data_IF_366294288230
#
_entry.id   IF_366294288230
#
_cell.length_a   1.000
_cell.length_b   1.000
_cell.length_c   1.000
_cell.angle_alpha   90.00
_cell.angle_beta   90.00
_cell.angle_gamma   90.00
#
_symmetry.space_group_name_H-M   'P 1'
#
loop_
_entity.id
_entity.type
_entity.pdbx_description
1 polymer ?
#
# COMPACT_ATOMS: atom_id res chain seq x y z
N UNK A 1 1.92 15.05 12.28
CA UNK A 1 1.03 13.92 12.67
C UNK A 1 0.79 13.44 14.04
N UNK A 2 -0.46 13.54 14.59
CA UNK A 2 -0.84 13.94 16.22
C UNK A 2 -0.29 11.83 16.63
N UNK A 3 0.42 11.59 17.90
CA UNK A 3 0.65 10.02 17.65
C UNK A 3 -0.50 9.54 17.89
N UNK A 4 -1.79 9.83 18.11
CA UNK A 4 -2.69 8.26 17.82
C UNK A 4 -2.94 8.46 16.49
N UNK A 5 -3.38 9.46 16.16
CA UNK A 5 -3.24 9.12 14.30
C UNK A 5 -2.24 8.54 13.75
N UNK A 6 -0.80 8.87 14.12
CA UNK A 6 -0.03 7.27 13.67
C UNK A 6 -0.21 5.96 14.12
N UNK A 7 -0.41 5.87 15.17
CA UNK A 7 -1.40 4.47 15.76
C UNK A 7 -2.22 4.05 14.80
N UNK A 8 -3.34 5.20 14.91
CA UNK A 8 -4.58 4.35 13.89
C UNK A 8 -3.91 4.03 12.60
N UNK A 9 -3.18 4.77 11.68
CA UNK A 9 -2.98 4.35 10.18
C UNK A 9 -1.52 3.65 10.12
N UNK A 10 -1.02 2.78 11.34
CA UNK A 10 -0.43 1.69 11.71
C UNK A 10 -1.34 0.40 11.78
N UNK A 11 -2.23 0.87 12.47
CA UNK A 11 -3.33 -0.53 13.00
C UNK A 11 -3.66 -0.71 11.48
N UNK A 12 -4.46 0.30 10.87
CA UNK A 12 -5.50 0.14 9.43
C UNK A 12 -4.39 -0.45 8.52
N UNK A 13 -3.20 0.10 8.34
CA UNK A 13 -1.97 -0.34 6.86
C UNK A 13 -1.79 -2.00 7.68
N UNK A 14 -1.43 -2.13 8.89
CA UNK A 14 -1.13 -3.46 9.13
C UNK A 14 -2.50 -4.12 8.95
N UNK A 15 -3.57 -3.95 9.18
CA UNK A 15 -4.58 -4.74 8.69
C UNK A 15 -4.81 -5.19 7.46
N UNK A 16 -4.72 -3.97 6.74
CA UNK A 16 -4.46 -4.28 5.18
C UNK A 16 -3.88 -4.88 4.79
N UNK A 17 -2.18 -4.39 4.83
CA UNK A 17 -1.28 -5.69 4.60
C UNK A 17 -1.33 -7.78 5.30
N UNK A 18 -1.87 -7.64 6.13
CA UNK A 18 -2.37 -8.86 6.56
C UNK A 18 -3.81 -9.62 5.35
N UNK A 19 -4.50 -8.56 5.65
CA UNK A 19 -5.55 -9.20 4.55
C UNK A 19 -5.13 -9.50 3.02
N UNK A 20 -4.19 -8.86 2.57
CA UNK A 20 -3.72 -9.00 1.63
C UNK A 20 -2.83 -10.37 1.52
N UNK A 21 -1.85 -10.73 2.62
CA UNK A 21 -1.42 -11.80 2.75
C UNK A 21 -2.40 -12.96 2.74
N UNK A 22 -3.83 -12.78 3.93
CA UNK A 22 -4.42 -14.07 3.51
C UNK A 22 -5.50 -14.30 2.11
N UNK A 23 -5.26 -12.82 1.33
CA UNK A 23 -6.15 -13.60 0.28
C UNK A 23 -5.05 -14.29 -1.16
N UNK A 24 -4.18 -14.08 -0.75
CA UNK A 24 -2.76 -14.69 -1.86
C UNK A 24 -3.93 -15.69 -2.86
N UNK A 25 -4.22 -16.81 -1.94
CA UNK A 25 -4.59 -17.68 -2.81
C UNK A 25 -5.81 -17.67 -3.95
N UNK A 26 -6.52 -16.91 -3.13
CA UNK A 26 -8.04 -16.35 -3.99
C UNK A 26 -7.47 -15.22 -4.85
N UNK A 27 -6.36 -14.81 -4.66
CA UNK A 27 -5.90 -13.54 -5.78
C UNK A 27 -5.33 -14.88 -6.76
N UNK A 28 -4.59 -15.02 -6.93
CA UNK A 28 -3.70 -15.90 -7.97
C UNK A 28 -5.07 -17.43 -8.51
N UNK A 29 -5.99 -17.48 -7.93
CA UNK A 29 -6.70 -18.56 -8.63
C UNK A 29 -7.80 -17.70 -9.72
N UNK A 30 -8.33 -16.19 -9.11
CA UNK A 30 -9.22 -15.46 -9.83
C UNK A 30 -7.95 -14.92 -11.09
N UNK A 31 -6.54 -14.74 -11.16
CA UNK A 31 -5.62 -14.22 -11.70
C UNK A 31 -5.52 -15.47 -12.80
N UNK A 32 -5.32 -16.76 -12.41
CA UNK A 32 -5.32 -17.82 -13.04
C UNK A 32 -6.03 -17.87 -14.64
N UNK A 33 -7.46 -17.20 -14.37
CA UNK A 33 -8.51 -17.33 -15.39
C UNK A 33 -8.19 -16.51 -16.48
N UNK A 34 -7.18 -15.41 -16.27
CA UNK A 34 -7.45 -14.51 -17.45
C UNK A 34 -5.86 -13.87 -17.14
N UNK A 35 -4.76 -14.30 -16.69
CA UNK A 35 -3.38 -14.24 -16.36
C UNK A 35 -2.85 -15.58 -15.88
N UNK A 36 -1.20 -14.86 -15.23
CA UNK A 36 -0.27 -16.08 -15.06
C UNK A 36 -0.40 -16.44 -13.74
N UNK A 37 -1.45 -15.73 -12.62
CA UNK A 37 -2.00 -16.77 -11.46
C UNK A 37 -0.93 -16.28 -10.57
N UNK A 38 -0.22 -15.34 -10.69
CA UNK A 38 1.07 -14.67 -9.66
C UNK A 38 0.08 -13.71 -9.14
N UNK A 39 -0.57 -12.81 -9.17
CA UNK A 39 -1.22 -11.74 -8.69
C UNK A 39 -1.09 -11.58 -7.07
N UNK A 40 -1.69 -12.67 -6.75
CA UNK A 40 -2.22 -12.90 -4.87
C UNK A 40 -0.76 -13.06 -4.62
N UNK A 41 0.22 -13.90 -5.44
CA UNK A 41 1.96 -13.94 -4.87
C UNK A 41 2.30 -12.23 -4.72
N UNK A 42 2.28 -11.72 -5.60
CA UNK A 42 2.89 -9.96 -5.86
C UNK A 42 2.37 -9.34 -5.07
N UNK A 43 0.70 -9.48 -4.61
CA UNK A 43 0.60 -8.32 -3.45
C UNK A 43 1.00 -8.77 -2.18
N UNK A 44 1.30 -10.44 -2.11
CA UNK A 44 1.63 -10.79 -0.24
C UNK A 44 3.59 -10.17 -0.66
N UNK A 45 3.94 -10.45 -1.34
CA UNK A 45 5.70 -9.52 -1.61
C UNK A 45 5.70 -8.52 -1.00
N UNK A 46 4.63 -7.61 -1.67
CA UNK A 46 4.62 -6.43 -1.13
C UNK A 46 3.53 -6.08 0.11
N UNK A 47 3.17 -6.81 0.83
CA UNK A 47 2.17 -6.67 1.93
C UNK A 47 3.33 -6.55 3.21
N UNK A 48 3.87 -8.14 2.47
CA UNK A 48 5.22 -8.39 3.72
C UNK A 48 6.25 -7.19 3.92
N UNK A 49 6.50 -6.92 3.02
CA UNK A 49 7.55 -5.96 2.89
C UNK A 49 7.25 -4.42 3.49
N UNK A 50 5.78 -4.09 3.37
CA UNK A 50 5.20 -3.03 3.72
C UNK A 50 4.75 -2.92 5.22
N UNK A 51 4.56 -4.42 5.68
CA UNK A 51 4.40 -4.64 6.97
C UNK A 51 5.68 -4.34 7.87
N UNK A 52 6.72 -5.07 7.53
CA UNK A 52 8.31 -4.84 8.13
C UNK A 52 8.44 -3.53 8.49
N UNK A 53 8.55 -2.60 7.32
CA UNK A 53 8.67 -1.24 7.39
C UNK A 53 7.97 -0.45 8.33
N UNK A 54 6.58 -0.68 8.20
CA UNK A 54 5.60 -0.03 9.18
C UNK A 54 5.69 -0.44 10.55
N UNK A 55 6.23 -1.59 10.98
CA UNK A 55 7.07 -2.07 12.12
C UNK A 55 8.02 -1.65 12.53
N UNK A 56 9.00 -1.21 11.69
CA UNK A 56 10.22 -0.78 12.05
C UNK A 56 10.29 0.74 12.24
N UNK A 57 9.41 1.72 11.69
CA UNK A 57 9.84 3.24 11.20
C UNK A 57 8.48 4.33 12.20
N UNK A 58 9.23 5.30 12.69
CA UNK A 58 8.16 6.01 13.13
C UNK A 58 7.68 7.21 12.20
N UNK A 59 6.04 6.77 11.80
CA UNK A 59 5.74 7.50 11.00
C UNK A 59 5.32 9.00 11.73
N UNK A 60 6.12 10.23 10.77
CA UNK A 60 5.85 11.34 11.31
C UNK A 60 4.71 11.77 10.44
N UNK A 61 4.89 11.87 8.88
CA UNK A 61 3.50 12.25 7.86
C UNK A 61 3.02 11.13 7.25
N UNK A 62 1.70 11.58 6.67
CA UNK A 62 1.12 10.93 5.32
C UNK A 62 1.84 10.64 4.54
N UNK A 63 2.10 11.86 4.11
CA UNK A 63 3.35 12.04 2.55
C UNK A 63 4.25 10.80 2.65
N UNK A 64 5.37 10.79 3.43
CA UNK A 64 6.14 9.93 3.84
C UNK A 64 5.73 9.06 3.94
N UNK A 65 4.74 8.26 4.56
CA UNK A 65 4.57 6.89 4.49
C UNK A 65 3.87 6.22 3.20
N UNK A 66 2.97 6.96 2.17
CA UNK A 66 3.05 6.76 0.64
C UNK A 66 4.19 6.71 0.28
N UNK A 67 5.24 7.43 0.03
CA UNK A 67 6.55 7.63 -0.41
C UNK A 67 6.95 6.17 -0.51
N UNK A 68 7.42 6.04 1.04
CA UNK A 68 7.89 4.83 0.97
C UNK A 68 7.03 3.73 0.63
N UNK A 69 5.67 3.71 1.01
CA UNK A 69 5.44 2.63 0.63
C UNK A 69 5.03 2.35 -1.19
N UNK A 70 4.99 3.13 -1.93
CA UNK A 70 5.51 3.77 -3.13
C UNK A 70 7.19 2.68 -3.75
N UNK A 71 7.69 3.27 -3.22
CA UNK A 71 9.51 2.79 -3.23
C UNK A 71 9.14 0.89 -3.09
N UNK A 72 8.88 0.25 -1.86
CA UNK A 72 8.30 -0.66 -1.50
C UNK A 72 8.00 -1.55 -2.69
N UNK A 73 6.82 -1.12 -2.91
CA UNK A 73 5.64 -1.40 -4.46
C UNK A 73 6.23 -1.71 -5.42
N UNK A 74 7.67 -0.74 -6.15
CA UNK A 74 8.32 -0.89 -6.93
C UNK A 74 9.08 -2.10 -7.09
N UNK A 75 10.04 -2.21 -5.85
CA UNK A 75 11.02 -2.89 -5.40
C UNK A 75 10.73 -4.48 -4.79
N UNK A 76 9.37 -4.84 -4.53
CA UNK A 76 9.13 -6.30 -3.96
C UNK A 76 8.05 -6.50 -4.80
N UNK A 77 6.91 -6.13 -5.49
CA UNK A 77 5.81 -6.80 -6.24
C UNK A 77 6.45 -7.11 -7.36
N UNK A 78 7.69 -6.58 -8.12
CA UNK A 78 7.99 -6.64 -9.34
C UNK A 78 6.55 -6.60 -10.38
N UNK A 79 7.21 -6.77 -12.14
CA UNK A 79 6.11 -7.25 -12.96
C UNK A 79 5.34 -5.50 -13.39
N UNK A 80 4.42 -5.30 -13.77
CA UNK A 80 3.85 -4.20 -14.02
C UNK A 80 3.00 -3.57 -12.69
N UNK A 81 2.72 -4.49 -11.54
CA UNK A 81 2.23 -4.36 -10.49
C UNK A 81 2.69 -3.48 -9.62
N UNK A 82 4.19 -3.70 -9.20
CA UNK A 82 4.85 -3.07 -8.95
C UNK A 82 5.19 -1.62 -9.67
N UNK A 83 4.96 -1.50 -11.13
CA UNK A 83 5.21 -0.27 -11.38
C UNK A 83 3.85 0.63 -11.13
N UNK A 84 2.82 0.17 -11.34
CA UNK A 84 1.52 0.42 -10.64
C UNK A 84 0.73 1.05 -9.85
N UNK A 85 1.00 0.24 -8.60
CA UNK A 85 0.89 0.58 -7.17
C UNK A 85 1.71 1.83 -6.57
N UNK A 86 3.33 1.26 -7.45
CA UNK A 86 4.00 2.40 -7.02
C UNK A 86 3.79 3.91 -7.73
N UNK A 87 3.02 3.96 -8.62
CA UNK A 87 2.80 5.26 -9.32
C UNK A 87 1.65 5.72 -8.41
N UNK A 88 0.36 4.79 -8.62
CA UNK A 88 -0.71 5.11 -7.51
C UNK A 88 -0.19 6.00 -6.18
N UNK A 89 0.52 4.88 -5.28
CA UNK A 89 1.01 5.91 -4.11
C UNK A 89 2.16 6.64 -4.03
N UNK A 90 2.52 7.11 -4.84
CA UNK A 90 3.58 8.45 -5.55
C UNK A 90 2.19 9.34 -5.65
N UNK A 91 1.43 9.42 -6.60
CA UNK A 91 0.52 10.20 -6.25
C UNK A 91 -0.45 10.69 -5.85
N UNK A 92 -0.68 9.28 -5.06
CA UNK A 92 -1.47 9.91 -3.83
C UNK A 92 -0.42 10.84 -2.82
N UNK A 93 0.93 10.60 -2.36
CA UNK A 93 2.05 11.53 -1.99
C UNK A 93 1.86 12.70 -2.28
N UNK A 94 1.86 13.13 -3.96
CA UNK A 94 1.69 14.29 -4.16
C UNK A 94 -0.01 15.44 -3.97
N UNK A 95 -0.63 13.98 -3.81
CA UNK A 95 -2.37 14.66 -4.10
C UNK A 95 -2.63 15.38 -2.58
N UNK A 96 -1.88 14.12 -1.14
CA UNK A 96 -2.92 14.40 0.02
C UNK A 96 -1.57 15.23 0.93
N UNK A 97 -0.03 14.96 0.66
CA UNK A 97 0.58 16.36 1.41
C UNK A 97 0.76 15.60 2.72
N UNK A 98 1.09 16.05 3.49
CA UNK A 98 1.56 15.66 5.40
C UNK A 98 0.44 15.21 5.61
N UNK A 99 -0.59 15.92 5.93
CA UNK A 99 -2.09 15.76 6.97
C UNK A 99 -3.32 16.02 5.75
N UNK A 100 -3.48 15.29 5.46
CA UNK A 100 -4.93 14.75 4.82
C UNK A 100 -6.27 15.15 5.82
N UNK A 101 -6.86 16.03 5.72
CA UNK A 101 -8.10 16.02 5.90
C UNK A 101 -9.06 15.04 5.53
N UNK A 102 -10.92 15.15 6.61
CA UNK A 102 -11.82 14.27 5.92
C UNK A 102 -12.07 14.57 4.17
N UNK A 103 -11.81 13.64 3.66
CA UNK A 103 -12.70 13.99 2.15
C UNK A 103 -11.30 14.19 0.76
N UNK A 104 -10.13 14.53 1.76
CA UNK A 104 -9.09 15.33 0.53
C UNK A 104 -8.71 13.70 -0.07
N UNK A 105 -9.05 12.30 -0.11
CA UNK A 105 -9.09 11.25 -0.68
C UNK A 105 -10.19 11.35 -1.82
N UNK A 106 -11.02 12.01 -1.83
CA UNK A 106 -11.94 11.94 -2.90
C UNK A 106 -12.05 12.04 -4.34
N UNK A 107 -11.16 13.26 -4.26
CA UNK A 107 -10.25 14.15 -5.81
C UNK A 107 -9.51 13.51 -6.47
N UNK A 108 -8.27 12.46 -5.53
CA UNK A 108 -7.29 12.24 -6.18
C UNK A 108 -7.49 10.52 -6.42
N UNK A 109 -8.76 9.82 -5.80
CA UNK A 109 -9.16 8.06 -6.23
C UNK A 109 -10.31 8.74 -6.47
N UNK A 110 -10.72 9.63 -7.06
CA UNK A 110 -12.32 9.58 -8.29
C UNK A 110 -11.88 9.85 -9.46
N UNK A 111 -10.72 9.94 -10.33
CA UNK A 111 -10.56 10.40 -11.78
C UNK A 111 -9.87 9.08 -11.70
#
# INVERSE_FOLDING_TARGET
MSNESCKRIKTVLSSVCYRLMESEKLLNDLDTSSGDGDCGSTLRRGAEAMKTWIESEELLYFSDVTGHMSLIAEEAMGGSSGAFYGLFLLAAQQALGDEPGFGDWVEPIGK
#
